data_IF_568475399262
#
_entry.id   IF_568475399262
#
_cell.length_a   1.000
_cell.length_b   1.000
_cell.length_c   1.000
_cell.angle_alpha   90.00
_cell.angle_beta   90.00
_cell.angle_gamma   90.00
#
_symmetry.space_group_name_H-M   'P 1'
#
loop_
_entity.id
_entity.type
_entity.pdbx_description
1 polymer ?
#
# COMPACT_ATOMS: atom_id res chain seq x y z
N UNK A 1 -24.00 -6.92 5.69
CA UNK A 1 -22.94 -7.59 6.95
C UNK A 1 -21.66 -8.09 6.67
N UNK A 2 -20.47 -7.49 7.50
CA UNK A 2 -19.21 -8.10 6.53
C UNK A 2 -18.76 -9.70 6.88
N UNK A 3 -18.77 -10.01 6.24
CA UNK A 3 -18.04 -11.36 6.97
C UNK A 3 -16.95 -11.82 6.57
N UNK A 4 -15.59 -10.93 5.95
CA UNK A 4 -14.15 -11.39 6.26
C UNK A 4 -13.43 -10.23 6.17
N UNK A 5 -12.40 -10.71 7.35
CA UNK A 5 -11.28 -10.16 7.98
C UNK A 5 -9.77 -10.46 7.22
N UNK A 6 -9.39 -9.59 7.28
CA UNK A 6 -8.10 -9.03 6.43
C UNK A 6 -7.04 -8.96 7.22
N UNK A 7 -5.74 -10.23 6.89
CA UNK A 7 -4.67 -9.94 7.45
C UNK A 7 -3.30 -10.25 6.56
N UNK A 8 -2.30 -10.17 6.92
CA UNK A 8 -0.57 -10.11 6.33
C UNK A 8 -0.55 -11.79 6.31
N UNK A 9 -0.33 -12.15 5.23
CA UNK A 9 0.44 -13.33 4.86
C UNK A 9 1.16 -13.45 3.84
N UNK A 10 2.59 -13.69 3.92
CA UNK A 10 3.53 -14.16 2.72
C UNK A 10 3.47 -14.84 1.68
N UNK A 11 3.85 -14.16 0.17
CA UNK A 11 3.65 -14.86 -0.63
C UNK A 11 5.04 -14.95 -1.44
N UNK A 12 6.34 -15.04 -1.39
CA UNK A 12 7.63 -15.08 -1.55
C UNK A 12 8.17 -16.31 -1.43
N UNK A 13 8.85 -16.83 -2.33
CA UNK A 13 9.47 -17.85 -2.80
C UNK A 13 11.17 -18.36 -2.34
N UNK A 14 11.41 -17.63 -0.87
CA UNK A 14 12.28 -17.14 -0.20
C UNK A 14 12.08 -17.50 1.00
N UNK A 15 12.47 -18.80 1.89
CA UNK A 15 11.72 -18.90 3.47
C UNK A 15 12.88 -18.73 4.53
N UNK A 16 13.99 -17.28 4.49
CA UNK A 16 14.72 -16.91 5.34
C UNK A 16 14.47 -15.49 5.57
N UNK A 17 13.79 -15.28 6.73
CA UNK A 17 13.63 -14.14 7.83
C UNK A 17 12.12 -13.87 7.11
N UNK A 18 10.85 -14.22 7.69
CA UNK A 18 9.50 -13.92 6.78
C UNK A 18 8.81 -13.74 8.32
N UNK A 19 8.19 -13.02 8.02
CA UNK A 19 7.27 -12.47 9.83
C UNK A 19 5.72 -12.93 9.31
N UNK A 20 5.11 -13.60 9.79
CA UNK A 20 3.36 -14.03 9.83
C UNK A 20 3.29 -13.89 11.06
N UNK A 21 1.58 -13.55 11.24
CA UNK A 21 1.05 -13.98 12.35
C UNK A 21 0.85 -14.99 12.92
N UNK A 22 1.23 -15.02 14.69
CA UNK A 22 1.25 -16.49 15.29
C UNK A 22 0.56 -17.48 14.69
N UNK A 23 0.66 -18.99 14.81
CA UNK A 23 -0.08 -19.70 14.44
C UNK A 23 -1.40 -20.09 15.15
N UNK A 24 -1.84 -19.51 16.78
CA UNK A 24 -2.15 -19.94 17.61
C UNK A 24 -3.14 -18.43 17.25
N UNK A 25 -3.41 -17.46 16.65
CA UNK A 25 -4.03 -16.46 16.49
C UNK A 25 -4.88 -16.58 15.17
N UNK A 26 -3.89 -17.33 14.28
CA UNK A 26 -4.42 -17.59 12.97
C UNK A 26 -5.32 -18.73 12.97
N UNK A 27 -5.13 -19.80 13.65
CA UNK A 27 -6.34 -20.91 14.18
C UNK A 27 -7.35 -20.49 14.66
N UNK A 28 -7.22 -19.37 15.75
CA UNK A 28 -8.31 -18.81 16.48
C UNK A 28 -9.22 -18.35 15.32
N UNK A 29 -8.54 -16.84 15.07
CA UNK A 29 -9.16 -16.81 13.90
C UNK A 29 -10.01 -17.51 12.58
N UNK A 30 -9.66 -18.18 12.40
CA UNK A 30 -10.48 -19.54 11.11
C UNK A 30 -10.81 -20.10 12.14
N UNK A 31 -11.26 -20.84 13.11
CA UNK A 31 -12.21 -21.58 14.13
C UNK A 31 -13.38 -20.45 14.15
N UNK A 32 -13.38 -19.51 14.02
CA UNK A 32 -14.79 -19.03 14.27
C UNK A 32 -15.72 -18.82 12.75
N UNK A 33 -15.22 -19.16 11.73
CA UNK A 33 -15.99 -19.86 10.69
C UNK A 33 -17.07 -18.88 9.92
N UNK A 34 -17.78 -17.86 10.92
CA UNK A 34 -18.73 -17.00 10.87
C UNK A 34 -18.39 -15.78 10.11
N UNK A 35 -16.75 -15.70 10.03
CA UNK A 35 -15.97 -14.38 8.77
C UNK A 35 -14.79 -15.46 8.31
N UNK A 36 -14.89 -15.40 7.25
CA UNK A 36 -13.91 -16.21 5.75
C UNK A 36 -12.24 -15.49 6.21
N UNK A 37 -11.43 -15.55 6.89
CA UNK A 37 -10.19 -14.70 6.66
C UNK A 37 -9.46 -14.54 5.63
N UNK A 38 -8.72 -13.67 4.76
CA UNK A 38 -8.27 -13.23 3.68
C UNK A 38 -7.12 -12.88 4.50
N UNK A 39 -6.37 -13.52 3.45
CA UNK A 39 -4.45 -13.19 3.43
C UNK A 39 -3.89 -12.44 2.58
N UNK A 40 -3.71 -11.47 2.86
CA UNK A 40 -2.81 -10.28 1.91
C UNK A 40 -1.16 -10.06 2.18
N UNK A 41 -0.22 -9.75 1.37
CA UNK A 41 1.07 -9.66 1.15
C UNK A 41 1.45 -8.69 2.18
N UNK A 42 1.86 -7.97 3.28
CA UNK A 42 2.53 -7.15 4.21
C UNK A 42 3.58 -7.07 5.06
N UNK A 43 4.29 -8.16 4.56
CA UNK A 43 5.82 -8.45 5.38
C UNK A 43 7.39 -7.63 4.44
N UNK A 44 6.58 -7.19 3.36
CA UNK A 44 7.67 -6.24 2.68
C UNK A 44 7.41 -4.34 3.39
N UNK A 45 6.33 -4.25 3.93
CA UNK A 45 6.36 -2.62 4.55
C UNK A 45 7.23 -2.78 5.97
N UNK A 46 7.44 -2.05 6.12
CA UNK A 46 8.46 -1.93 8.08
C UNK A 46 8.15 -2.50 9.18
N UNK A 47 6.60 -1.69 8.95
CA UNK A 47 5.82 -2.28 10.33
C UNK A 47 4.93 -3.59 10.40
N UNK A 48 4.57 -3.68 9.02
CA UNK A 48 4.07 -5.20 8.55
C UNK A 48 2.32 -5.24 8.25
N UNK A 49 1.71 -4.09 8.60
CA UNK A 49 0.58 -4.05 8.67
C UNK A 49 -0.60 -3.74 7.56
N UNK A 50 -2.09 -4.51 7.36
CA UNK A 50 -2.33 -4.36 6.13
C UNK A 50 -3.18 -2.71 6.24
N UNK A 51 -3.48 -1.92 7.37
CA UNK A 51 -3.88 -0.67 7.48
C UNK A 51 -2.70 0.30 6.78
N UNK A 52 -1.83 0.31 6.58
CA UNK A 52 -1.00 0.78 5.93
C UNK A 52 -1.16 0.59 4.16
N UNK A 53 -2.11 0.15 3.89
CA UNK A 53 -2.02 0.06 2.06
C UNK A 53 -3.31 -1.10 1.70
N UNK A 54 -4.38 -0.63 2.59
CA UNK A 54 -5.76 -0.71 1.95
C UNK A 54 -6.55 -0.32 3.00
N UNK A 55 -7.78 0.10 2.65
CA UNK A 55 -9.34 0.54 3.67
C UNK A 55 -10.26 0.37 2.95
N UNK A 56 -11.17 0.50 3.66
CA UNK A 56 -12.82 0.32 2.83
C UNK A 56 -13.44 1.46 3.41
N UNK A 57 -14.22 2.05 2.46
CA UNK A 57 -15.35 3.58 2.93
C UNK A 57 -16.41 3.18 1.93
N UNK A 58 -17.75 3.67 2.85
CA UNK A 58 -19.24 3.02 2.33
C UNK A 58 -19.24 4.25 0.92
N UNK A 59 -19.89 3.61 0.14
CA UNK A 59 -20.51 4.15 -1.15
C UNK A 59 -22.11 3.52 -1.09
N UNK A 60 -23.10 4.52 -1.96
CA UNK A 60 -24.40 4.33 -2.43
C UNK A 60 -23.84 3.38 -3.46
N UNK A 61 -23.70 1.87 -3.80
CA UNK A 61 -23.32 1.26 -4.95
C UNK A 61 -23.79 -0.38 -4.47
N UNK A 62 -23.30 -1.14 -5.44
CA UNK A 62 -24.31 -1.98 -5.52
C UNK A 62 -23.48 -2.74 -4.39
N UNK A 63 -22.33 -3.00 -3.97
CA UNK A 63 -21.34 -3.76 -3.08
C UNK A 63 -21.59 -3.08 -1.66
N UNK A 64 -22.02 -1.56 -1.59
CA UNK A 64 -21.87 -0.95 -0.54
C UNK A 64 -20.68 -0.13 -0.15
N UNK A 65 -19.72 0.03 -1.15
CA UNK A 65 -18.28 0.55 -0.67
C UNK A 65 -17.44 0.03 -2.08
N UNK A 66 -16.23 1.39 -1.45
CA UNK A 66 -14.64 0.92 -2.44
C UNK A 66 -13.99 0.41 -1.62
N UNK A 67 -12.45 -0.28 -2.07
CA UNK A 67 -11.70 -0.46 -1.72
C UNK A 67 -10.67 0.39 -1.95
N UNK A 68 -9.81 0.95 -0.86
CA UNK A 68 -8.83 1.94 -1.15
C UNK A 68 -7.59 1.62 -1.19
N UNK A 69 -6.82 1.56 -2.17
CA UNK A 69 -5.10 0.52 -2.33
C UNK A 69 -4.19 1.53 -2.38
N UNK A 70 -3.42 1.55 -1.71
CA UNK A 70 -2.39 2.48 -1.85
C UNK A 70 -1.67 1.96 -3.21
N UNK A 71 -0.89 2.76 -3.85
CA UNK A 71 -0.40 2.90 -5.40
C UNK A 71 0.51 4.01 -5.40
N UNK A 72 2.13 3.14 -5.56
CA UNK A 72 3.34 3.86 -6.21
C UNK A 72 3.23 4.62 -7.34
N UNK A 73 2.49 3.96 -8.42
CA UNK A 73 2.31 4.15 -9.66
C UNK A 73 1.44 5.46 -10.03
N UNK A 74 0.52 5.49 -8.96
CA UNK A 74 -0.28 6.93 -9.03
C UNK A 74 0.14 8.11 -8.74
N UNK A 75 1.27 7.88 -7.57
CA UNK A 75 2.00 8.97 -7.41
C UNK A 75 2.74 9.51 -8.24
N UNK A 76 3.89 8.27 -9.61
CA UNK A 76 4.79 9.15 -10.15
C UNK A 76 3.90 9.62 -11.48
N UNK A 77 2.82 9.23 -11.76
CA UNK A 77 1.71 9.61 -12.43
C UNK A 77 1.10 11.27 -12.31
N UNK A 78 1.07 11.07 -10.81
CA UNK A 78 0.77 12.51 -10.50
C UNK A 78 1.95 13.15 -10.63
N UNK A 79 3.48 12.98 -9.99
CA UNK A 79 4.56 13.86 -10.15
C UNK A 79 4.82 14.05 -11.93
N UNK A 80 5.03 12.82 -12.41
CA UNK A 80 5.29 13.62 -13.44
C UNK A 80 4.15 14.25 -14.30
N UNK A 81 3.00 14.31 -14.35
CA UNK A 81 2.07 14.79 -14.66
C UNK A 81 2.67 17.04 -14.83
N UNK A 82 2.57 16.99 -12.60
CA UNK A 82 3.11 18.24 -12.62
C UNK A 82 4.32 18.65 -12.88
N UNK A 83 5.13 17.83 -13.31
CA UNK A 83 6.38 18.18 -13.76
C UNK A 83 6.19 18.87 -14.96
N UNK A 84 5.54 18.05 -15.73
CA UNK A 84 5.13 18.95 -17.47
C UNK A 84 4.64 19.67 -17.48
N UNK A 85 3.61 20.02 -16.21
CA UNK A 85 2.91 21.52 -16.28
C UNK A 85 3.68 22.23 -15.72
N UNK A 86 4.76 22.03 -15.50
CA UNK A 86 5.92 23.37 -15.32
C UNK A 86 6.18 23.41 -13.58
N UNK A 87 5.66 22.41 -12.72
CA UNK A 87 5.80 22.39 -11.21
C UNK A 87 6.53 21.34 -10.74
N UNK A 88 7.90 21.20 -12.32
CA UNK A 88 9.08 20.27 -11.39
C UNK A 88 9.43 20.86 -9.85
N UNK A 89 9.89 21.85 -9.69
CA UNK A 89 10.63 22.75 -8.67
C UNK A 89 9.67 22.78 -7.55
N UNK A 90 8.72 22.04 -7.22
CA UNK A 90 7.58 22.54 -6.30
C UNK A 90 8.61 21.67 -5.03
N UNK A 91 8.30 22.14 -4.08
CA UNK A 91 8.96 21.18 -2.88
C UNK A 91 7.68 21.09 -2.04
N UNK A 92 8.29 19.39 -1.84
CA UNK A 92 7.64 18.73 -1.00
C UNK A 92 7.94 19.25 0.71
N UNK A 93 7.59 18.79 1.80
CA UNK A 93 7.70 18.81 3.00
C UNK A 93 8.34 20.22 3.47
N UNK A 94 8.00 20.95 3.21
CA UNK A 94 8.57 22.55 3.10
C UNK A 94 8.04 22.83 4.72
N UNK A 95 9.79 23.25 5.39
CA UNK A 95 9.84 23.54 6.72
C UNK A 95 9.87 22.13 7.64
N UNK A 96 9.80 21.01 7.06
CA UNK A 96 9.93 20.01 7.70
C UNK A 96 11.12 19.17 7.85
N UNK A 97 11.72 18.86 9.05
CA UNK A 97 13.15 18.05 9.33
C UNK A 97 12.92 16.46 9.51
N UNK A 98 14.05 16.26 8.95
CA UNK A 98 13.70 14.22 9.08
C UNK A 98 13.74 13.95 10.64
N UNK A 99 12.79 12.93 10.96
CA UNK A 99 12.83 12.79 12.15
C UNK A 99 14.31 11.58 12.96
N UNK A 100 14.50 11.16 11.96
CA UNK A 100 15.61 10.29 12.33
C UNK A 100 16.99 10.82 12.00
N UNK A 101 17.42 11.56 11.83
CA UNK A 101 18.62 12.38 11.47
C UNK A 101 19.23 12.89 12.59
N UNK A 102 20.37 12.32 12.91
CA UNK A 102 21.15 13.08 14.43
C UNK A 102 21.41 14.19 14.06
N UNK A 103 21.46 14.89 13.29
CA UNK A 103 21.84 16.93 12.55
C UNK A 103 20.42 17.24 11.76
N UNK A 104 19.12 16.43 12.34
CA UNK A 104 18.01 16.61 12.02
C UNK A 104 17.98 18.18 10.05
N UNK A 105 18.42 16.82 9.71
CA UNK A 105 18.47 17.48 7.83
C UNK A 105 17.09 17.91 7.73
N UNK A 106 17.37 19.06 6.83
CA UNK A 106 15.82 19.10 6.09
C UNK A 106 15.34 18.37 5.57
N UNK A 107 13.83 18.12 5.27
CA UNK A 107 12.91 17.04 4.70
C UNK A 107 11.83 17.64 3.68
N UNK A 108 13.03 18.42 3.21
CA UNK A 108 12.21 18.99 1.69
C UNK A 108 12.88 18.61 0.57
N UNK A 109 12.23 18.25 -0.61
CA UNK A 109 12.47 17.33 -1.48
C UNK A 109 11.85 17.95 -2.98
N UNK A 110 11.89 18.37 -3.99
CA UNK A 110 11.63 18.96 -5.14
C UNK A 110 11.27 17.33 -6.00
N UNK A 111 9.85 17.89 -6.79
CA UNK A 111 9.40 16.52 -7.72
C UNK A 111 10.55 16.71 -8.59
N UNK A 112 11.43 17.07 -8.89
CA UNK A 112 12.07 16.98 -9.99
C UNK A 112 13.10 16.18 -8.86
N UNK A 113 13.77 15.85 -8.14
CA UNK A 113 14.55 15.39 -7.15
C UNK A 113 14.11 14.04 -6.78
N UNK A 114 12.57 13.73 -6.44
CA UNK A 114 11.90 12.56 -6.23
C UNK A 114 12.06 11.77 -7.79
N UNK A 115 11.61 12.45 -8.94
CA UNK A 115 11.66 11.71 -10.12
C UNK A 115 12.83 11.20 -10.71
N UNK A 116 14.01 12.26 -10.21
CA UNK A 116 15.55 11.90 -10.62
C UNK A 116 15.79 10.47 -9.67
N UNK A 117 15.21 10.40 -8.86
CA UNK A 117 15.96 9.22 -7.85
C UNK A 117 15.82 7.45 -8.33
N UNK A 118 16.71 7.09 -9.41
CA UNK A 118 16.50 5.89 -9.97
C UNK A 118 16.49 4.49 -8.57
N UNK A 119 16.89 5.03 -7.60
CA UNK A 119 16.34 3.53 -6.45
C UNK A 119 15.31 3.64 -5.66
N UNK A 120 14.59 4.89 -5.75
CA UNK A 120 13.35 5.31 -5.08
C UNK A 120 12.55 4.74 -6.18
N UNK A 121 12.72 5.09 -7.21
CA UNK A 121 11.90 4.09 -8.41
C UNK A 121 11.64 2.80 -8.54
N UNK A 122 12.75 2.54 -8.09
CA UNK A 122 12.65 0.75 -8.66
C UNK A 122 12.39 0.32 -7.06
N UNK A 123 12.33 0.48 -6.31
CA UNK A 123 11.76 0.01 -4.93
C UNK A 123 10.48 -0.03 -5.04
N UNK A 124 9.87 1.66 -5.19
CA UNK A 124 8.48 1.67 -5.70
C UNK A 124 8.02 0.90 -6.76
N UNK A 125 8.47 0.91 -7.94
CA UNK A 125 7.55 -0.25 -8.86
C UNK A 125 7.58 -1.58 -8.40
N UNK A 126 8.78 -2.03 -7.20
CA UNK A 126 8.75 -3.53 -6.45
C UNK A 126 7.71 -3.17 -5.62
N UNK A 127 7.87 -2.67 -5.16
CA UNK A 127 5.91 -1.95 -4.51
C UNK A 127 5.01 -2.17 -4.80
N UNK A 128 4.73 -2.02 -6.30
CA UNK A 128 3.83 -1.65 -6.68
C UNK A 128 3.56 -3.00 -7.05
N UNK A 129 3.87 -3.93 -7.43
CA UNK A 129 3.80 -5.35 -7.99
C UNK A 129 3.07 -5.72 -6.89
N UNK A 130 4.28 -5.81 -5.64
CA UNK A 130 3.23 -6.75 -4.50
C UNK A 130 1.82 -5.87 -4.02
N UNK A 131 1.44 -4.08 -4.43
CA UNK A 131 -0.14 -4.21 -4.71
C UNK A 131 -0.61 -4.25 -5.11
N UNK A 132 -0.15 -4.93 -6.51
CA UNK A 132 -1.01 -6.20 -7.67
C UNK A 132 -1.24 -7.29 -7.29
N UNK A 133 -0.43 -7.97 -6.51
CA UNK A 133 -0.52 -9.20 -5.81
C UNK A 133 -1.97 -8.90 -5.12
N UNK A 134 -1.85 -7.98 -3.87
CA UNK A 134 -2.57 -8.06 -3.25
C UNK A 134 -3.85 -7.73 -3.56
N UNK A 135 -4.15 -7.00 -4.47
CA UNK A 135 -5.12 -6.33 -5.29
C UNK A 135 -5.76 -7.69 -5.82
N UNK A 136 -5.19 -8.58 -6.88
CA UNK A 136 -5.40 -9.82 -7.28
C UNK A 136 -6.33 -10.44 -6.15
N UNK A 137 -5.67 -10.90 -5.22
CA UNK A 137 -6.35 -11.20 -4.13
C UNK A 137 -7.64 -11.23 -3.48
N UNK A 138 -7.61 -9.67 -2.95
CA UNK A 138 -8.96 -9.38 -3.40
C UNK A 138 -10.01 -9.07 -3.71
N UNK A 139 -9.81 -8.87 -5.10
CA UNK A 139 -10.25 -9.36 -6.43
C UNK A 139 -11.16 -10.77 -6.72
N UNK A 140 -10.84 -11.53 -6.29
CA UNK A 140 -11.03 -12.94 -6.03
C UNK A 140 -11.78 -13.55 -4.86
N UNK A 141 -11.40 -12.82 -3.61
CA UNK A 141 -12.15 -13.05 -2.64
C UNK A 141 -13.14 -12.36 -2.76
N UNK A 142 -13.47 -11.41 -2.90
CA UNK A 142 -14.33 -10.51 -2.41
C UNK A 142 -15.29 -10.15 -3.95
N UNK A 143 -14.89 -10.94 -4.57
CA UNK A 143 -15.63 -10.68 -6.39
C UNK A 143 -15.11 -9.15 -6.66
N UNK A 144 -14.26 -8.39 -6.37
CA UNK A 144 -14.00 -6.92 -6.84
C UNK A 144 -13.57 -7.06 -8.44
N UNK A 145 -14.45 -5.79 -9.11
CA UNK A 145 -14.02 -5.11 -10.02
C UNK A 145 -13.40 -3.90 -9.89
N UNK A 146 -12.66 -3.70 -11.31
CA UNK A 146 -11.78 -2.26 -10.85
C UNK A 146 -12.85 -1.09 -10.58
N UNK A 147 -14.02 -1.14 -11.02
CA UNK A 147 -14.66 -0.04 -10.64
C UNK A 147 -15.18 -0.04 -9.24
N UNK A 148 -14.78 -0.72 -8.29
CA UNK A 148 -15.08 -0.90 -7.04
C UNK A 148 -13.68 -0.12 -6.23
N UNK A 149 -12.33 -0.22 -7.10
CA UNK A 149 -11.39 -0.01 -6.65
C UNK A 149 -11.10 1.36 -7.08
N UNK A 150 -9.80 2.21 -5.63
CA UNK A 150 -9.41 3.63 -5.96
C UNK A 150 -8.09 3.09 -5.83
N UNK A 151 -7.35 3.77 -6.78
CA UNK A 151 -5.81 3.80 -6.12
C UNK A 151 -5.55 5.42 -5.36
N UNK A 152 -4.72 4.76 -4.77
CA UNK A 152 -4.96 6.19 -3.47
C UNK A 152 -3.16 6.10 -3.97
N UNK A 153 -2.76 7.78 -4.24
CA UNK A 153 -1.30 8.05 -4.57
C UNK A 153 -0.61 7.75 -2.91
N UNK A 154 0.39 6.66 -3.00
CA UNK A 154 0.78 6.91 -1.87
C UNK A 154 2.81 6.79 -2.32
N UNK A 155 3.89 6.73 -1.67
CA UNK A 155 5.18 6.97 -2.00
C UNK A 155 5.45 6.03 -0.87
N UNK A 156 6.63 5.13 -0.61
CA UNK A 156 7.34 4.31 0.25
C UNK A 156 8.82 4.17 0.34
#
# INVERSE_FOLDING_TARGET
>A
MWTNYLWGRNYSTSRVNEREIIPEIRYFLYAQKVQSPIEIYSDWLAVGHVDEIINFVPIENEKGFKLLVASPLTTYNILENSRNEGYGDAVLFKGFRKEVSPKSDSAEVTINEILSDDKLRKDNETFQRYMNLNINILKDELALVESDIVHVPVLF
#
